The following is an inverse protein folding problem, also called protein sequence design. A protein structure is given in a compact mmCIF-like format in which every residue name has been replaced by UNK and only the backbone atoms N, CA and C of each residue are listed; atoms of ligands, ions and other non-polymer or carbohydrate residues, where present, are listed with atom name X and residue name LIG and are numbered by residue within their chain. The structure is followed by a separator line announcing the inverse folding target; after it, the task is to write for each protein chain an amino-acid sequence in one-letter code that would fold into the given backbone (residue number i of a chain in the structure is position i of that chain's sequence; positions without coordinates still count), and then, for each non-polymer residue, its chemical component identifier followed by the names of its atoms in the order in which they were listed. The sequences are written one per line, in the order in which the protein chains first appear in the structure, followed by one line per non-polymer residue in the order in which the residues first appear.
data_IF_291284453491
#
_entry.id   IF_291284453491
#
_cell.length_a   1.000
_cell.length_b   1.000
_cell.length_c   1.000
_cell.angle_alpha   90.00
_cell.angle_beta   90.00
_cell.angle_gamma   90.00
#
_symmetry.space_group_name_H-M   'P 1'
#
loop_
_entity.id
_entity.type
_entity.pdbx_description
1 polymer ?
#
# COMPACT_ATOMS: atom_id res chain seq x y z
N UNK A 1 17.44 1.73 7.40
CA UNK A 1 18.17 2.67 6.93
C UNK A 1 17.67 2.82 5.30
N UNK A 2 17.03 4.42 5.43
CA UNK A 2 16.25 5.31 4.19
C UNK A 2 17.11 4.95 3.34
N UNK A 3 18.34 5.01 3.06
CA UNK A 3 19.38 5.06 2.03
C UNK A 3 18.92 3.63 1.14
N UNK A 4 18.44 2.60 1.63
CA UNK A 4 19.06 0.90 0.56
C UNK A 4 17.73 0.79 0.20
N UNK A 5 17.04 1.72 -0.27
CA UNK A 5 15.24 1.67 -0.76
C UNK A 5 15.83 2.50 -2.06
N UNK A 6 16.69 3.10 -2.26
CA UNK A 6 16.82 3.97 -3.35
C UNK A 6 17.87 3.39 -4.14
N UNK A 7 18.56 2.69 -3.88
CA UNK A 7 18.78 1.39 -4.74
C UNK A 7 18.04 0.90 -6.13
N UNK A 8 16.63 0.94 -5.74
CA UNK A 8 16.08 -0.04 -6.64
C UNK A 8 15.63 1.10 -7.97
N UNK A 9 16.00 2.21 -7.29
CA UNK A 9 15.73 3.32 -8.56
C UNK A 9 17.05 3.83 -9.44
N UNK A 10 18.18 3.79 -9.01
CA UNK A 10 19.34 3.25 -9.27
C UNK A 10 20.05 5.02 -9.74
N UNK A 11 19.25 5.56 -8.57
CA UNK A 11 19.57 7.42 -8.61
C UNK A 11 20.08 7.71 -7.11
N UNK A 12 21.09 8.62 -7.06
CA UNK A 12 21.60 8.94 -5.84
C UNK A 12 21.36 10.70 -5.70
N UNK A 13 20.44 11.06 -6.54
CA UNK A 13 19.71 12.29 -6.12
C UNK A 13 18.49 12.06 -6.28
N UNK A 14 17.53 13.23 -5.37
CA UNK A 14 15.87 13.12 -5.76
C UNK A 14 15.31 12.03 -5.07
N UNK A 15 15.92 11.12 -4.25
CA UNK A 15 15.70 9.99 -3.02
C UNK A 15 14.45 10.46 -2.75
N UNK A 16 14.56 11.58 -2.01
CA UNK A 16 13.30 12.38 -1.12
C UNK A 16 12.52 12.63 -1.79
N UNK A 17 12.38 12.91 -2.51
CA UNK A 17 11.09 13.19 -3.67
C UNK A 17 10.53 12.08 -3.98
N UNK A 18 11.24 11.34 -4.88
CA UNK A 18 10.63 9.72 -5.14
C UNK A 18 9.68 9.25 -4.00
N UNK A 19 10.18 9.43 -2.60
CA UNK A 19 9.96 8.54 -1.36
C UNK A 19 8.69 9.30 -0.58
N UNK A 20 8.78 10.61 -0.82
CA UNK A 20 7.65 11.64 -0.20
C UNK A 20 6.20 11.41 -1.34
N UNK A 21 6.69 10.98 -3.01
CA UNK A 21 6.04 11.02 -3.57
C UNK A 21 5.03 9.49 -3.84
N UNK A 22 5.73 8.96 -3.62
CA UNK A 22 4.83 7.21 -2.70
C UNK A 22 3.89 7.49 -2.20
N UNK A 23 2.85 6.91 -2.93
CA UNK A 23 1.87 6.56 -1.40
C UNK A 23 0.96 5.40 -2.20
N UNK A 24 0.61 3.97 -0.93
CA UNK A 24 -0.16 3.33 -1.00
C UNK A 24 -1.42 3.30 -0.93
N UNK A 25 -3.01 3.23 -1.66
CA UNK A 25 -4.35 3.58 -1.56
C UNK A 25 -5.13 2.18 -1.83
N UNK A 26 -6.07 2.09 -1.68
CA UNK A 26 -7.13 1.18 -1.77
C UNK A 26 -7.97 1.03 -2.60
N UNK A 27 -8.20 0.20 -3.54
CA UNK A 27 -9.23 0.02 -4.95
C UNK A 27 -9.93 -0.93 -4.50
N UNK A 28 -11.41 -0.36 -4.82
CA UNK A 28 -12.28 -1.74 -3.98
C UNK A 28 -13.16 -1.76 -5.53
N UNK A 29 -13.64 -3.08 -5.32
CA UNK A 29 -14.10 -3.49 -6.74
C UNK A 29 -15.54 -2.50 -6.83
N UNK A 30 -15.60 -2.56 -8.20
CA UNK A 30 -17.23 -1.93 -8.80
C UNK A 30 -16.88 -0.15 -8.91
N UNK A 31 -17.58 0.82 -9.42
CA UNK A 31 -17.44 1.76 -9.80
C UNK A 31 -17.74 3.27 -8.54
N UNK A 32 -18.67 2.42 -7.99
CA UNK A 32 -19.22 3.13 -6.72
C UNK A 32 -19.65 2.65 -5.30
N UNK A 33 -18.20 2.49 -4.45
CA UNK A 33 -18.71 1.79 -3.42
C UNK A 33 -19.75 2.33 -1.86
N UNK A 34 -19.87 3.84 -2.27
CA UNK A 34 -21.46 4.24 -1.63
C UNK A 34 -20.36 4.55 -0.54
N UNK A 35 -19.14 4.77 -0.44
CA UNK A 35 -18.35 5.43 1.08
C UNK A 35 -17.14 5.89 0.27
N UNK A 36 -16.20 6.51 1.37
CA UNK A 36 -15.48 7.21 1.43
C UNK A 36 -14.16 6.69 1.46
N UNK A 37 -13.18 6.09 -0.36
CA UNK A 37 -12.74 4.95 0.40
C UNK A 37 -10.77 5.75 0.24
N UNK A 38 -10.79 6.82 0.62
CA UNK A 38 -9.55 7.85 0.59
C UNK A 38 -8.82 7.30 1.98
N UNK A 39 -7.72 7.40 1.66
CA UNK A 39 -6.43 6.85 2.42
C UNK A 39 -5.28 7.64 2.11
N UNK A 40 -4.78 7.68 2.94
CA UNK A 40 -3.38 8.58 3.00
C UNK A 40 -2.17 7.07 3.44
N UNK A 41 -1.51 6.99 2.59
CA UNK A 41 -0.50 5.76 2.64
C UNK A 41 1.01 6.77 2.11
N UNK A 42 1.43 7.76 2.73
CA UNK A 42 2.68 7.97 2.55
C UNK A 42 3.54 7.20 3.72
N UNK A 43 2.81 7.24 5.00
CA UNK A 43 3.67 6.79 5.64
C UNK A 43 4.12 5.37 5.64
N UNK A 44 3.20 4.43 5.00
CA UNK A 44 3.13 2.76 4.86
C UNK A 44 4.29 2.61 3.86
N UNK A 45 4.08 3.68 2.64
CA UNK A 45 4.66 3.16 1.55
C UNK A 45 6.64 3.73 1.89
N UNK A 46 6.59 4.54 2.66
CA UNK A 46 7.87 4.93 3.39
C UNK A 46 8.64 3.76 4.23
N UNK A 47 8.01 3.16 4.94
CA UNK A 47 8.05 1.98 5.59
C UNK A 47 7.94 0.76 5.49
N UNK A 48 8.39 -0.02 4.48
CA UNK A 48 7.15 -1.04 3.90
C UNK A 48 8.16 -2.09 3.69
N UNK A 49 9.61 -1.93 4.34
CA UNK A 49 10.18 -2.47 4.33
C UNK A 49 10.10 -3.08 5.66
N UNK A 50 9.84 -2.19 6.29
CA UNK A 50 9.46 -2.28 8.12
C UNK A 50 8.62 -3.26 8.22
N UNK A 51 7.44 -2.66 7.56
CA UNK A 51 6.34 -3.39 8.20
C UNK A 51 6.08 -4.81 7.20
N UNK A 52 6.92 -4.86 6.32
CA UNK A 52 7.00 -6.63 5.83
C UNK A 52 7.54 -7.40 6.56
N UNK A 53 8.87 -6.92 7.40
CA UNK A 53 9.67 -7.56 8.53
C UNK A 53 8.43 -7.88 9.57
N UNK A 54 7.78 -6.83 9.68
CA UNK A 54 6.92 -7.18 11.00
C UNK A 54 5.52 -8.17 10.83
N UNK A 55 5.19 -8.23 9.56
CA UNK A 55 4.33 -9.00 9.00
C UNK A 55 4.34 -10.18 8.98
N UNK A 56 5.80 -10.42 8.87
CA UNK A 56 6.45 -11.96 9.22
C UNK A 56 6.70 -12.43 10.29
N UNK A 57 6.72 -11.29 10.94
CA UNK A 57 7.19 -11.88 12.74
C UNK A 57 5.93 -12.20 13.13
N UNK A 58 4.66 -11.44 13.00
CA UNK A 58 3.40 -11.41 13.54
C UNK A 58 2.53 -12.72 12.41
N UNK A 59 3.08 -13.18 11.91
CA UNK A 59 2.84 -14.59 11.22
C UNK A 59 1.17 -13.97 10.49
N UNK A 60 1.12 -12.37 9.58
CA UNK A 60 0.15 -12.65 8.74
C UNK A 60 0.94 -11.88 6.94
N UNK A 61 -0.25 -11.78 6.12
CA UNK A 61 0.51 -11.43 5.18
C UNK A 61 0.70 -9.93 4.82
N UNK A 62 2.07 -10.18 4.74
CA UNK A 62 2.37 -8.45 4.30
C UNK A 62 1.39 -7.92 3.39
N UNK A 63 1.37 -6.32 3.69
CA UNK A 63 0.73 -5.28 3.14
C UNK A 63 0.30 -5.57 1.22
N UNK A 64 1.72 -5.75 0.99
CA UNK A 64 1.88 -5.99 -0.09
C UNK A 64 1.62 -6.98 -1.37
N UNK A 65 1.33 -7.80 -0.24
CA UNK A 65 0.86 -9.27 -0.98
C UNK A 65 -0.31 -8.91 -1.38
N UNK A 66 -1.01 -7.83 -1.16
CA UNK A 66 -2.60 -7.31 -1.37
C UNK A 66 -2.74 -6.46 -2.56
N UNK A 67 -1.11 -6.37 -3.32
CA UNK A 67 -0.96 -5.29 -4.33
C UNK A 67 -1.50 -5.87 -5.59
N UNK A 68 -2.04 -5.11 -6.54
CA UNK A 68 -2.63 -5.78 -7.80
C UNK A 68 -2.00 -4.50 -8.48
N UNK A 69 -1.59 -4.48 -9.75
CA UNK A 69 -1.48 -3.63 -11.14
C UNK A 69 -2.56 -3.67 -11.83
N UNK A 70 -3.47 -1.83 -11.86
CA UNK A 70 -4.60 -1.70 -12.41
C UNK A 70 -4.15 -1.38 -13.76
N UNK A 71 -4.68 -0.94 -14.54
CA UNK A 71 -5.04 -0.43 -15.96
C UNK A 71 -4.43 0.85 -15.31
N UNK A 72 -4.50 1.44 -14.44
CA UNK A 72 -4.50 3.00 -14.92
C UNK A 72 -2.81 2.78 -14.10
N UNK A 73 -2.43 2.42 -13.42
CA UNK A 73 -1.22 2.37 -13.07
C UNK A 73 -0.55 1.95 -13.65
N UNK A 74 -0.63 1.29 -14.64
CA UNK A 74 0.35 0.38 -15.33
C UNK A 74 0.37 1.67 -16.08
N UNK A 75 -0.59 2.46 -17.34
CA UNK A 75 -0.70 3.18 -18.36
C UNK A 75 -0.01 4.06 -17.73
N UNK A 76 -0.01 4.81 -16.52
CA UNK A 76 0.97 5.84 -15.78
C UNK A 76 2.72 5.63 -16.25
N UNK A 77 2.64 4.02 -15.71
CA UNK A 77 4.36 3.81 -15.93
C UNK A 77 4.19 3.81 -17.20
N UNK A 78 3.71 3.18 -18.01
CA UNK A 78 4.13 3.38 -19.45
C UNK A 78 3.99 4.90 -19.68
N UNK A 79 3.10 5.75 -19.78
CA UNK A 79 3.49 7.10 -19.83
C UNK A 79 4.38 7.60 -19.25
N UNK A 80 5.23 7.42 -18.35
CA UNK A 80 6.66 7.53 -17.53
C UNK A 80 7.93 7.16 -18.35
N UNK A 81 7.31 6.34 -19.13
CA UNK A 81 8.78 5.94 -19.85
C UNK A 81 9.17 4.32 -19.12
N UNK A 82 8.47 4.40 -17.79
CA UNK A 82 9.15 2.95 -17.15
C UNK A 82 9.15 1.92 -17.23
N UNK A 83 8.02 1.59 -18.13
CA UNK A 83 7.46 0.42 -18.40
C UNK A 83 8.12 -0.06 -20.04
N UNK A 84 7.62 -1.48 -20.21
CA UNK A 84 7.54 -1.90 -21.65
C UNK A 84 6.59 -2.14 -22.23
N UNK A 85 6.68 -1.78 -23.55
CA UNK A 85 5.14 -1.22 -24.38
C UNK A 85 4.61 -2.45 -24.77
N UNK A 86 5.27 -3.41 -24.46
CA UNK A 86 4.81 -4.96 -24.42
C UNK A 86 3.38 -4.90 -23.52
N UNK A 87 4.06 -4.72 -22.57
CA UNK A 87 3.35 -5.09 -21.16
C UNK A 87 1.37 -4.38 -21.69
N UNK A 88 1.78 -3.33 -22.65
CA UNK A 88 -0.01 -3.19 -22.94
C UNK A 88 -0.74 -4.11 -23.25
N UNK A 89 -0.19 -4.83 -23.76
CA UNK A 89 -0.95 -5.99 -24.11
C UNK A 89 -1.38 -7.22 -23.48
N UNK A 90 -0.35 -7.09 -22.14
CA UNK A 90 -0.08 -8.42 -21.65
C UNK A 90 -0.66 -8.10 -19.82
N UNK A 91 -1.59 -6.96 -19.81
CA UNK A 91 -1.92 -6.45 -18.59
C UNK A 91 -2.49 -7.62 -17.75
N UNK A 92 -1.77 -8.06 -16.97
CA UNK A 92 -2.74 -9.14 -15.85
C UNK A 92 -4.04 -8.39 -15.34
N UNK A 93 -5.47 -9.03 -15.46
CA UNK A 93 -6.36 -8.80 -14.56
C UNK A 93 -6.17 -8.36 -13.21
N UNK A 94 -6.82 -7.42 -12.44
CA UNK A 94 -6.49 -7.02 -11.10
C UNK A 94 -7.07 -8.31 -10.83
N UNK A 95 -6.39 -8.65 -9.60
CA UNK A 95 -6.47 -9.66 -8.52
C UNK A 95 -6.81 -8.93 -7.43
N UNK A 96 -8.24 -9.13 -6.97
CA UNK A 96 -8.98 -9.00 -6.26
C UNK A 96 -9.23 -9.88 -4.49
N UNK A 97 -9.00 -8.88 -3.23
CA UNK A 97 -8.77 -10.12 -2.10
C UNK A 97 -9.77 -9.55 -1.15
N UNK A 98 -10.12 -10.79 0.15
CA UNK A 98 -11.30 -10.26 0.71
C UNK A 98 -10.57 -9.47 1.38
N UNK A 99 -11.72 -8.57 1.89
CA UNK A 99 -11.74 -7.47 3.12
C UNK A 99 -10.70 -8.12 4.79
N UNK A 100 -11.86 -9.32 4.92
CA UNK A 100 -11.39 -9.90 6.12
C UNK A 100 -9.69 -10.16 6.25
N UNK A 101 -9.17 -10.72 4.98
CA UNK A 101 -7.94 -10.76 5.24
C UNK A 101 -7.37 -9.65 5.18
N UNK A 102 -7.71 -8.47 4.63
CA UNK A 102 -6.65 -7.43 4.88
C UNK A 102 -6.26 -6.84 5.80
N UNK A 103 -7.83 -7.01 6.92
CA UNK A 103 -8.03 -6.81 8.34
C UNK A 103 -7.37 -7.25 9.07
N UNK A 104 -7.16 -8.94 8.79
CA UNK A 104 -5.99 -9.54 9.54
C UNK A 104 -4.50 -9.24 10.08
N UNK A 105 -4.50 -8.27 8.96
CA UNK A 105 -2.91 -7.82 8.33
C UNK A 105 -2.67 -6.69 9.22
N UNK A 106 -4.06 -5.38 8.80
CA UNK A 106 -3.90 -4.37 9.47
C UNK A 106 -4.31 -4.29 10.77
N UNK A 107 -5.14 -5.36 11.54
CA UNK A 107 -5.21 -4.75 13.11
C UNK A 107 -4.09 -5.03 13.54
N UNK A 108 -2.94 -6.65 13.29
CA UNK A 108 -2.15 -6.87 13.74
C UNK A 108 -0.77 -5.93 13.99
N UNK A 109 -0.99 -5.12 12.40
CA UNK A 109 0.09 -3.77 12.52
C UNK A 109 -0.20 -3.06 13.63
N UNK A 110 -1.72 -2.86 13.32
CA UNK A 110 -1.97 -1.28 14.48
C UNK A 110 -1.42 -1.98 16.09
N UNK A 111 -2.09 -3.30 16.25
CA UNK A 111 -1.55 -3.70 17.79
C UNK A 111 -0.43 -3.52 18.13
N UNK A 112 0.42 -4.10 17.16
CA UNK A 112 1.95 -4.24 17.58
C UNK A 112 2.66 -2.40 17.33
N UNK A 113 2.35 -1.98 16.57
CA UNK A 113 2.93 -0.14 16.95
C UNK A 113 2.62 0.21 18.04
N UNK A 114 1.22 0.18 18.57
CA UNK A 114 0.75 1.11 19.23
C UNK A 114 1.20 0.97 20.57
N UNK A 115 1.49 -0.90 20.64
CA UNK A 115 2.11 -1.22 21.93
C UNK A 115 4.21 -1.15 21.55
N UNK A 116 4.61 -0.48 20.58
CA UNK A 116 5.97 -0.20 20.55
C UNK A 116 6.10 0.99 19.95
N UNK A 117 5.91 1.90 20.18
CA UNK A 117 5.70 3.57 19.99
C UNK A 117 6.96 3.65 19.02
N UNK A 118 7.98 3.43 19.05
CA UNK A 118 9.59 3.35 18.56
C UNK A 118 9.67 2.65 17.50
N UNK A 119 9.05 1.83 16.70
CA UNK A 119 9.28 0.32 16.14
C UNK A 119 9.26 1.06 14.69
N UNK A 120 8.82 2.19 14.16
CA UNK A 120 9.06 2.90 12.73
C UNK A 120 9.92 4.24 13.07
N UNK A 121 10.45 4.98 14.36
CA UNK A 121 10.73 5.79 14.69
C UNK A 121 10.18 7.04 15.11
N UNK A 122 10.04 7.95 14.49
CA UNK A 122 9.15 9.09 14.38
C UNK A 122 7.88 9.21 13.57
N UNK A 123 7.64 8.11 12.56
CA UNK A 123 6.81 7.87 11.61
C UNK A 123 6.16 6.72 12.26
N UNK A 124 6.08 6.41 13.49
CA UNK A 124 5.15 5.12 14.51
C UNK A 124 3.90 5.86 14.26
N UNK A 125 3.67 6.46 14.52
CA UNK A 125 2.11 7.54 14.99
C UNK A 125 1.31 7.62 13.55
N UNK A 126 2.10 8.13 12.77
CA UNK A 126 1.80 8.46 11.78
C UNK A 126 1.35 6.85 10.64
N UNK A 127 1.95 6.64 10.86
CA UNK A 127 1.74 4.79 10.28
C UNK A 127 0.45 4.33 11.09
N UNK A 128 0.07 4.44 12.15
CA UNK A 128 -0.91 3.77 12.86
C UNK A 128 -2.41 4.84 12.66
N UNK A 129 -2.10 5.93 12.36
CA UNK A 129 -2.97 6.43 11.76
C UNK A 129 -3.74 6.26 10.40
N UNK A 130 -2.80 5.97 9.59
CA UNK A 130 -2.38 5.76 8.39
C UNK A 130 -3.57 4.33 8.09
N UNK A 131 -2.88 3.32 8.90
CA UNK A 131 -3.31 2.02 8.95
C UNK A 131 -4.94 1.87 9.58
N UNK A 132 -5.30 2.83 10.47
CA UNK A 132 -6.76 3.10 11.34
C UNK A 132 -7.55 3.36 9.86
N UNK A 133 -7.34 4.37 9.20
CA UNK A 133 -8.09 4.58 7.79
C UNK A 133 -8.27 3.75 7.16
N UNK A 134 -7.19 2.73 7.23
CA UNK A 134 -7.22 1.00 6.04
C UNK A 134 -8.16 0.58 7.11
N UNK A 135 -8.48 0.56 7.98
CA UNK A 135 -9.21 -0.24 8.86
C UNK A 135 -10.28 0.16 8.79
N UNK A 136 -10.53 1.30 8.78
CA UNK A 136 -12.19 2.08 8.24
C UNK A 136 -12.45 1.28 6.84
N UNK A 137 -11.86 1.79 5.77
CA UNK A 137 -12.45 1.32 4.88
C UNK A 137 -12.48 -0.24 4.57
N UNK A 138 -11.86 -1.09 5.16
CA UNK A 138 -11.81 -2.36 4.80
C UNK A 138 -12.80 -2.93 5.60
N UNK A 139 -13.32 -2.43 6.59
CA UNK A 139 -14.97 -2.95 7.68
C UNK A 139 -15.84 -3.06 6.65
N UNK A 140 -15.52 -1.31 6.18
CA UNK A 140 -16.88 -1.06 5.09
C UNK A 140 -16.94 -1.46 3.72
N UNK A 141 -15.66 -1.99 3.44
CA UNK A 141 -15.56 -2.86 2.13
C UNK A 141 -16.59 -4.27 2.77
N UNK A 142 -16.05 -4.79 3.28
CA UNK A 142 -16.72 -6.05 4.01
C UNK A 142 -18.45 -5.84 4.40
N UNK A 143 -18.48 -4.81 5.10
CA UNK A 143 -19.79 -4.61 5.31
C UNK A 143 -20.75 -4.50 4.12
N UNK A 144 -20.41 -4.35 2.52
CA UNK A 144 -20.89 -3.88 1.59
C UNK A 144 -20.99 -5.44 0.35
N UNK A 145 -20.00 -6.38 1.01
CA UNK A 145 -19.72 -7.61 0.51
C UNK A 145 -18.92 -7.64 -0.77
N UNK A 146 -17.65 -6.22 -0.52
CA UNK A 146 -17.04 -5.74 -1.43
C UNK A 146 -15.59 -6.42 -1.68
N UNK A 147 -15.04 -6.68 -2.69
CA UNK A 147 -13.57 -6.94 -2.86
C UNK A 147 -12.57 -5.67 -2.69
N UNK A 148 -11.09 -6.10 -2.63
CA UNK A 148 -10.25 -4.75 -2.53
C UNK A 148 -8.60 -5.18 -3.11
N UNK A 149 -8.09 -4.44 -3.74
CA UNK A 149 -7.18 -4.93 -3.80
C UNK A 149 -5.68 -3.52 -3.05
N UNK A 150 -4.60 -3.23 -3.09
CA UNK A 150 -3.79 -2.25 -2.75
C UNK A 150 -3.53 -1.99 -4.08
N UNK A 151 -2.93 -0.43 -4.13
CA UNK A 151 -2.55 -0.16 -5.56
C UNK A 151 -1.44 1.07 -5.24
N UNK A 152 -0.32 1.20 -5.45
CA UNK A 152 0.62 2.81 -5.72
C UNK A 152 0.72 3.67 -6.27
N UNK A 153 0.62 5.07 -5.71
CA UNK A 153 0.46 6.02 -6.64
C UNK A 153 1.97 6.99 -6.23
N UNK A 154 2.45 7.68 -7.55
CA UNK A 154 3.58 8.12 -7.33
C UNK A 154 3.46 9.85 -7.73
N UNK A 155 2.07 10.44 -7.09
CA UNK A 155 2.23 11.54 -7.18
C UNK A 155 2.11 11.86 -6.12
#
# INVERSE_FOLDING_TARGET
MPAQVFCWFGSTCDETLIVMAASLYIVVEGEDPGFDIFVNGHALARNEDALERLAERLKVSPLLEFFSADENSMALLLEQGAGNPEWAHHLPKPQWFEPAAGLVTVCALIDFLEAAPAALGSETAQAVLELQEYERVLRKTAHRGLRWHLAVSWR
#
